data_IF_021049134564
#
_entry.id   IF_021049134564
#
_cell.length_a   1.000
_cell.length_b   1.000
_cell.length_c   1.000
_cell.angle_alpha   90.00
_cell.angle_beta   90.00
_cell.angle_gamma   90.00
#
_symmetry.space_group_name_H-M   'P 1'
#
loop_
_entity.id
_entity.type
_entity.pdbx_description
1 polymer ?
#
# COMPACT_ATOMS: atom_id res chain seq x y z
N UNK A 1 7.13 -21.89 9.66
CA UNK A 1 5.83 -21.66 10.16
C UNK A 1 5.17 -22.04 10.74
N UNK A 2 4.32 -21.89 12.15
CA UNK A 2 3.31 -22.75 12.49
C UNK A 2 2.12 -22.97 11.58
N UNK A 3 1.48 -23.97 12.19
CA UNK A 3 0.25 -24.29 11.20
C UNK A 3 -1.05 -22.77 11.67
N UNK A 4 -0.78 -22.37 12.48
CA UNK A 4 -1.74 -21.47 13.16
C UNK A 4 -1.14 -19.74 12.32
N UNK A 5 0.04 -19.82 11.95
CA UNK A 5 0.88 -18.65 11.16
C UNK A 5 0.14 -19.30 9.93
N UNK A 6 0.83 -20.27 9.03
CA UNK A 6 -0.10 -20.61 8.05
C UNK A 6 -1.68 -20.14 8.05
N UNK A 7 -2.20 -21.10 8.74
CA UNK A 7 -3.55 -20.53 8.42
C UNK A 7 -4.21 -19.10 8.51
N UNK A 8 -3.56 -18.20 9.52
CA UNK A 8 -3.67 -17.22 9.62
C UNK A 8 -3.52 -15.99 8.63
N UNK A 9 -2.31 -16.50 8.01
CA UNK A 9 -2.03 -15.92 6.33
C UNK A 9 -2.81 -16.23 4.98
N UNK A 10 -3.18 -17.55 5.32
CA UNK A 10 -4.34 -17.81 4.34
C UNK A 10 -5.87 -17.05 4.52
N UNK A 11 -5.94 -16.89 5.67
CA UNK A 11 -6.77 -16.25 5.95
C UNK A 11 -6.55 -14.71 5.39
N UNK A 12 -5.57 -14.03 5.38
CA UNK A 12 -5.64 -12.74 5.42
C UNK A 12 -6.01 -12.76 3.99
N UNK A 13 -5.28 -13.51 3.16
CA UNK A 13 -4.86 -13.98 1.49
C UNK A 13 -6.32 -14.01 1.19
N UNK A 14 -7.15 -14.90 1.89
CA UNK A 14 -8.84 -14.87 1.94
C UNK A 14 -9.50 -13.52 1.81
N UNK A 15 -9.11 -12.95 2.76
CA UNK A 15 -9.79 -11.44 2.97
C UNK A 15 -9.11 -10.08 1.89
N UNK A 16 -8.07 -10.20 1.27
CA UNK A 16 -7.87 -9.58 0.48
C UNK A 16 -8.53 -9.98 -0.74
N UNK A 17 -8.57 -11.18 -1.19
CA UNK A 17 -8.80 -11.49 -2.45
C UNK A 17 -10.56 -11.66 -2.52
N UNK A 18 -11.25 -11.50 -1.27
CA UNK A 18 -12.53 -11.36 -1.51
C UNK A 18 -12.88 -9.88 -1.57
N UNK A 19 -12.46 -9.16 -1.07
CA UNK A 19 -13.02 -7.64 -1.34
C UNK A 19 -11.75 -6.99 -2.17
N UNK A 20 -10.35 -7.23 -2.52
CA UNK A 20 -9.47 -6.69 -3.49
C UNK A 20 -10.33 -6.95 -4.53
N UNK A 21 -10.09 -5.72 -5.76
CA UNK A 21 -11.09 -6.31 -6.89
C UNK A 21 -9.20 -6.57 -7.66
N UNK A 22 -9.05 -7.87 -7.87
CA UNK A 22 -8.39 -8.30 -9.02
C UNK A 22 -8.36 -7.92 -9.83
N UNK A 23 -9.45 -7.63 -10.22
CA UNK A 23 -9.26 -7.09 -11.98
C UNK A 23 -8.62 -5.60 -12.22
N UNK A 24 -9.61 -4.96 -10.94
CA UNK A 24 -9.00 -3.22 -11.05
C UNK A 24 -7.06 -2.42 -10.99
N UNK A 25 -6.96 -4.11 -10.28
CA UNK A 25 -5.22 -3.70 -9.80
C UNK A 25 -4.84 -4.53 -11.06
N UNK A 26 -4.91 -5.63 -11.50
CA UNK A 26 -4.09 -6.23 -12.41
C UNK A 26 -4.83 -6.49 -14.05
N UNK A 27 -5.79 -6.19 -14.39
CA UNK A 27 -6.90 -6.50 -15.75
C UNK A 27 -7.66 -4.84 -16.15
N UNK A 28 -7.53 -3.67 -15.44
CA UNK A 28 -7.80 -2.62 -15.98
C UNK A 28 -6.71 -1.92 -16.84
N UNK A 29 -7.31 -2.94 -18.27
CA UNK A 29 -6.38 -2.47 -19.29
C UNK A 29 -5.58 -1.05 -19.68
N UNK A 30 -6.58 0.21 -19.05
CA UNK A 30 -6.40 1.30 -19.58
C UNK A 30 -5.26 1.91 -18.12
N UNK A 31 -5.31 1.43 -17.08
CA UNK A 31 -4.55 1.96 -15.76
C UNK A 31 -3.76 1.30 -15.13
N UNK A 32 -3.41 -0.29 -14.92
CA UNK A 32 -2.73 -1.43 -14.44
C UNK A 32 -2.18 -2.54 -15.38
N UNK A 33 -2.74 -2.66 -16.78
CA UNK A 33 -1.98 -3.46 -16.91
C UNK A 33 -0.45 -3.72 -16.92
N UNK A 34 -0.22 -4.65 -15.73
CA UNK A 34 1.14 -5.09 -15.61
C UNK A 34 1.52 -6.37 -16.35
N UNK A 35 1.88 -6.21 -17.49
CA UNK A 35 2.69 -7.87 -18.02
C UNK A 35 3.15 -8.81 -17.02
N UNK A 36 3.60 -10.20 -17.76
CA UNK A 36 3.81 -10.92 -16.77
C UNK A 36 5.40 -10.65 -16.58
N UNK A 37 6.44 -10.21 -17.58
CA UNK A 37 7.65 -9.62 -17.55
C UNK A 37 7.57 -8.71 -16.60
N UNK A 38 7.13 -7.11 -16.55
CA UNK A 38 6.93 -6.36 -15.77
C UNK A 38 6.63 -6.79 -14.33
N UNK A 39 5.81 -7.49 -13.76
CA UNK A 39 5.53 -7.88 -12.79
C UNK A 39 6.95 -8.76 -12.35
N UNK A 40 7.61 -9.59 -13.05
CA UNK A 40 9.06 -10.17 -12.67
C UNK A 40 10.26 -9.58 -12.30
N UNK A 41 9.89 -8.21 -13.13
CA UNK A 41 10.71 -7.00 -12.93
C UNK A 41 10.36 -6.67 -10.97
N UNK A 42 9.41 -6.30 -11.18
CA UNK A 42 8.78 -5.68 -9.97
C UNK A 42 9.60 -6.74 -8.79
N UNK A 43 9.38 -7.65 -9.08
CA UNK A 43 9.32 -9.21 -8.38
C UNK A 43 11.00 -8.93 -7.65
N UNK A 44 11.79 -8.72 -9.14
CA UNK A 44 13.43 -8.87 -8.70
C UNK A 44 13.51 -7.58 -8.17
N UNK A 45 12.99 -6.31 -8.34
CA UNK A 45 12.88 -5.39 -7.36
C UNK A 45 12.90 -5.32 -6.00
N UNK A 46 12.09 -5.84 -5.55
CA UNK A 46 11.23 -6.54 -4.14
C UNK A 46 11.98 -7.42 -3.76
N UNK A 47 13.11 -8.25 -3.91
CA UNK A 47 13.65 -8.87 -3.65
C UNK A 47 14.75 -8.36 -3.37
N UNK A 48 15.59 -7.49 -4.34
CA UNK A 48 16.50 -6.77 -3.82
C UNK A 48 16.52 -5.82 -2.44
N UNK A 49 15.41 -5.03 -2.38
CA UNK A 49 14.96 -4.32 -1.51
C UNK A 49 14.75 -4.86 -0.32
N UNK A 50 14.26 -6.17 0.03
CA UNK A 50 14.34 -7.20 1.54
C UNK A 50 15.88 -8.46 1.55
N UNK A 51 16.80 -7.73 0.45
CA UNK A 51 18.19 -8.83 0.51
C UNK A 51 18.95 -8.58 2.42
N UNK A 52 18.82 -9.50 2.77
CA UNK A 52 19.32 -9.33 3.98
C UNK A 52 18.57 -9.14 5.31
N UNK A 53 17.28 -9.26 5.05
CA UNK A 53 16.19 -8.93 5.77
C UNK A 53 16.14 -10.39 6.28
N UNK A 54 15.77 -10.70 7.75
CA UNK A 54 15.41 -11.91 8.40
C UNK A 54 13.92 -12.36 8.26
N UNK A 55 13.38 -11.18 9.54
CA UNK A 55 12.01 -11.45 9.79
C UNK A 55 10.83 -10.72 8.81
N UNK A 56 9.65 -10.89 8.72
CA UNK A 56 8.93 -10.29 7.62
C UNK A 56 8.94 -8.99 8.00
N UNK A 57 8.40 -8.53 8.93
CA UNK A 57 8.34 -6.95 9.75
C UNK A 57 9.45 -6.47 9.04
N UNK A 58 10.44 -6.58 9.11
CA UNK A 58 12.19 -5.97 8.36
C UNK A 58 12.10 -6.03 6.94
N UNK A 59 11.44 -7.26 6.25
CA UNK A 59 11.19 -6.99 4.67
C UNK A 59 9.94 -6.03 4.18
N UNK A 60 8.88 -5.86 5.16
CA UNK A 60 7.61 -5.16 4.98
C UNK A 60 8.26 -3.42 5.15
N UNK A 61 9.20 -3.22 6.13
CA UNK A 61 10.09 -2.12 6.16
C UNK A 61 11.09 -1.67 5.33
N UNK A 62 11.93 -2.86 4.68
CA UNK A 62 12.43 -2.42 4.36
C UNK A 62 11.99 -1.85 2.39
N UNK A 63 10.41 -2.86 1.86
CA UNK A 63 9.94 -2.01 0.91
C UNK A 63 9.08 -0.78 0.98
N UNK A 64 8.62 -0.35 2.27
CA UNK A 64 8.02 0.81 2.41
C UNK A 64 9.36 1.20 2.28
N UNK A 65 10.10 1.44 3.00
CA UNK A 65 11.79 2.14 2.77
C UNK A 65 11.79 2.74 0.84
N UNK A 66 12.24 1.63 0.42
CA UNK A 66 12.16 1.74 -0.91
C UNK A 66 11.55 2.51 -1.82
N UNK A 67 10.19 2.29 -1.78
CA UNK A 67 9.07 3.03 -2.16
C UNK A 67 9.38 4.29 -1.95
N UNK A 68 8.95 4.50 -0.53
CA UNK A 68 9.44 5.61 -0.14
C UNK A 68 11.02 6.78 -0.45
N UNK A 69 11.72 6.79 -0.46
CA UNK A 69 12.95 6.72 -0.87
C UNK A 69 13.14 6.82 -2.26
N UNK A 70 12.80 6.49 -3.39
CA UNK A 70 12.56 6.51 -4.81
C UNK A 70 11.67 7.40 -5.37
N UNK A 71 10.48 7.38 -5.02
CA UNK A 71 9.72 7.72 -5.38
C UNK A 71 9.35 9.55 -5.01
N UNK A 72 8.66 10.12 -6.48
CA UNK A 72 8.76 11.43 -5.96
C UNK A 72 7.39 12.20 -5.68
N UNK A 73 6.79 12.84 -4.76
CA UNK A 73 5.31 13.07 -4.74
C UNK A 73 5.35 14.02 -5.69
N UNK A 74 4.26 14.01 -6.76
CA UNK A 74 4.25 14.53 -7.91
C UNK A 74 3.29 16.11 -7.69
N UNK A 75 3.78 17.08 -7.07
CA UNK A 75 3.09 18.70 -7.07
C UNK A 75 2.30 18.83 -8.04
N UNK A 76 3.58 18.52 -9.15
CA UNK A 76 3.10 19.13 -10.44
C UNK A 76 1.44 18.99 -10.93
N UNK A 77 1.45 17.45 -10.69
CA UNK A 77 -0.13 16.99 -11.03
C UNK A 77 -1.16 17.45 -10.03
N UNK A 78 -0.76 17.28 -9.06
CA UNK A 78 -1.68 17.71 -7.64
C UNK A 78 -2.08 18.94 -8.01
N UNK A 79 -1.41 20.14 -8.02
CA UNK A 79 -1.61 21.55 -8.04
C UNK A 79 -2.25 21.92 -9.51
N UNK A 80 -1.91 21.37 -10.81
CA UNK A 80 -2.23 21.36 -12.09
C UNK A 80 -3.66 20.65 -12.43
N UNK A 81 -4.45 19.95 -11.79
CA UNK A 81 -5.13 18.97 -11.55
C UNK A 81 -5.06 17.81 -12.84
N UNK A 82 -3.77 17.50 -13.54
CA UNK A 82 -3.19 16.85 -14.39
C UNK A 82 -3.35 15.43 -13.62
N UNK A 83 -3.71 14.07 -14.35
CA UNK A 83 -2.49 12.84 -14.47
C UNK A 83 -1.95 12.96 -13.88
N UNK A 84 -1.48 12.04 -12.85
CA UNK A 84 -0.19 11.17 -12.39
C UNK A 84 0.00 10.14 -12.84
N UNK A 85 0.90 9.13 -12.40
CA UNK A 85 1.55 7.76 -12.25
C UNK A 85 0.75 7.19 -11.46
N UNK A 86 -0.14 6.00 -11.33
CA UNK A 86 -0.37 4.92 -10.20
C UNK A 86 -0.60 3.24 -10.71
N UNK A 87 -0.09 3.03 -12.21
CA UNK A 87 -0.25 2.00 -12.43
C UNK A 87 1.69 1.89 -11.67
N UNK A 88 1.60 0.36 -10.57
CA UNK A 88 2.52 0.15 -10.31
C UNK A 88 4.22 0.11 -11.03
N UNK A 89 4.16 -0.56 -12.35
CA UNK A 89 5.06 -0.24 -13.22
C UNK A 89 5.55 0.74 -13.64
N UNK A 90 4.29 1.79 -14.04
CA UNK A 90 5.03 3.17 -14.78
C UNK A 90 5.55 3.81 -13.66
N UNK A 91 4.91 4.21 -12.16
CA UNK A 91 5.43 4.83 -11.09
C UNK A 91 6.92 4.20 -10.51
N UNK A 92 6.85 2.76 -10.57
CA UNK A 92 8.49 2.26 -10.53
C UNK A 92 9.44 2.82 -11.81
N UNK A 93 8.83 2.46 -12.81
CA UNK A 93 9.98 3.69 -13.94
C UNK A 93 10.31 4.59 -13.73
N UNK A 94 8.99 5.33 -13.79
CA UNK A 94 9.06 7.22 -13.59
C UNK A 94 9.39 7.47 -12.35
N UNK A 95 9.12 6.64 -11.59
CA UNK A 95 9.89 7.37 -9.95
C UNK A 95 8.81 8.79 -9.50
N UNK A 96 7.85 9.05 -10.19
CA UNK A 96 6.73 10.14 -10.01
C UNK A 96 5.27 9.62 -9.79
N UNK A 97 4.54 9.89 -8.50
CA UNK A 97 3.20 9.29 -8.24
C UNK A 97 2.64 10.39 -7.16
N UNK A 98 1.36 10.41 -7.25
CA UNK A 98 0.61 10.65 -6.18
C UNK A 98 0.40 9.60 -5.48
N UNK A 99 -0.52 9.30 -3.98
CA UNK A 99 -0.70 8.54 -3.28
C UNK A 99 -1.05 7.23 -3.41
N UNK A 100 -1.86 6.47 -4.32
CA UNK A 100 -2.26 6.07 -5.20
C UNK A 100 -1.36 5.24 -5.63
N UNK A 101 -0.26 6.25 -6.41
CA UNK A 101 0.65 5.80 -6.95
C UNK A 101 1.79 4.51 -6.14
N UNK A 102 1.60 5.16 -5.14
CA UNK A 102 2.91 4.89 -4.04
C UNK A 102 2.43 3.72 -3.07
N UNK A 103 1.03 3.71 -3.06
CA UNK A 103 0.39 2.41 -2.60
C UNK A 103 0.43 1.55 -3.86
N UNK A 104 -0.41 1.77 -4.67
CA UNK A 104 0.02 0.85 -5.43
C UNK A 104 1.17 -0.22 -5.72
N UNK A 105 2.31 0.48 -5.57
CA UNK A 105 3.70 0.55 -5.98
C UNK A 105 3.94 -0.84 -4.79
N UNK A 106 3.97 0.04 -3.85
CA UNK A 106 4.05 -0.71 -2.35
C UNK A 106 3.03 -2.02 -2.44
N UNK A 107 2.50 -2.10 -2.79
CA UNK A 107 1.19 -3.61 -2.49
C UNK A 107 1.87 -4.59 -3.70
N UNK A 108 2.18 -4.03 -4.69
CA UNK A 108 2.59 -4.98 -6.15
C UNK A 108 4.13 -5.66 -5.47
N UNK A 109 4.66 -4.96 -5.12
CA UNK A 109 6.44 -5.48 -4.53
C UNK A 109 6.07 -6.49 -3.10
N UNK A 110 4.77 -6.09 -2.50
CA UNK A 110 5.01 -6.78 -1.39
C UNK A 110 4.14 -8.56 -1.99
N UNK A 111 2.89 -8.66 -2.80
CA UNK A 111 2.16 -9.46 -3.04
C UNK A 111 3.25 -9.84 -3.96
N UNK A 112 4.33 -9.84 -5.06
CA UNK A 112 4.89 -10.16 -5.83
C UNK A 112 6.20 -11.34 -5.21
N UNK A 113 6.32 -10.88 -3.58
CA UNK A 113 7.35 -11.82 -3.19
C UNK A 113 6.18 -12.56 -1.96
N UNK A 114 5.41 -12.60 -2.01
CA UNK A 114 3.80 -13.55 -1.34
C UNK A 114 3.52 -12.90 0.54
N UNK A 115 4.36 -11.26 0.43
CA UNK A 115 3.60 -10.82 1.67
C UNK A 115 2.09 -10.32 1.41
N UNK A 116 1.11 -10.84 1.66
CA UNK A 116 -0.04 -9.93 2.02
C UNK A 116 -0.43 -8.96 1.95
N UNK A 117 -0.96 -7.66 1.17
CA UNK A 117 -0.85 -6.26 0.96
C UNK A 117 -2.06 -5.93 0.29
N UNK A 118 -2.86 -4.84 0.97
CA UNK A 118 -3.83 -4.11 0.57
C UNK A 118 -3.60 -2.52 0.27
N UNK A 119 -4.24 -2.09 -0.30
CA UNK A 119 -4.46 -0.54 -0.54
C UNK A 119 -5.52 -0.10 0.61
N UNK A 120 -5.69 0.90 1.49
CA UNK A 120 -6.55 1.32 2.48
C UNK A 120 -7.09 2.30 1.49
N UNK A 121 -8.17 3.28 1.64
CA UNK A 121 -8.64 4.75 0.86
C UNK A 121 -8.96 5.14 2.08
N UNK A 122 -8.18 6.87 2.50
CA UNK A 122 -8.75 7.25 3.61
C UNK A 122 -9.28 8.62 2.80
N UNK A 123 -9.15 9.54 3.93
CA UNK A 123 -9.84 10.95 3.33
C UNK A 123 -8.97 11.37 2.11
N UNK A 124 -9.12 11.63 0.96
CA UNK A 124 -8.49 11.95 -0.32
C UNK A 124 -6.70 11.48 -0.22
N UNK A 125 -6.84 9.98 -0.07
CA UNK A 125 -5.12 9.57 0.52
C UNK A 125 -5.37 7.91 0.65
N UNK A 126 -4.66 7.67 -0.06
CA UNK A 126 -3.92 6.19 0.06
C UNK A 126 -3.10 5.61 0.68
N UNK A 127 -2.97 4.79 1.33
CA UNK A 127 -2.08 4.00 2.08
C UNK A 127 -1.93 2.08 2.62
N UNK A 128 -1.32 1.59 2.83
CA UNK A 128 -1.64 0.75 2.72
C UNK A 128 -1.91 -0.70 3.68
N UNK A 129 -2.39 -1.73 4.38
CA UNK A 129 -2.20 -2.77 4.99
C UNK A 129 -1.32 -3.82 4.66
N UNK A 130 -0.06 -4.34 5.43
CA UNK A 130 0.40 -5.00 5.31
C UNK A 130 0.67 -6.36 6.58
N UNK A 131 0.26 -7.18 5.70
CA UNK A 131 0.06 -8.48 7.35
C UNK A 131 1.45 -9.18 7.51
N UNK A 132 1.83 -9.19 8.43
CA UNK A 132 2.84 -9.75 9.53
C UNK A 132 2.34 -10.77 9.85
N UNK A 133 2.79 -12.15 9.07
CA UNK A 133 2.17 -13.17 9.19
C UNK A 133 3.37 -14.00 10.79
N UNK A 134 4.60 -13.15 10.49
CA UNK A 134 5.43 -13.82 11.86
C UNK A 134 4.62 -13.39 13.29
N UNK A 135 4.30 -12.02 13.13
CA UNK A 135 3.52 -11.39 14.27
C UNK A 135 2.35 -11.71 14.36
N UNK A 136 1.34 -11.93 13.44
CA UNK A 136 -0.18 -12.38 13.38
C UNK A 136 -0.53 -10.79 13.50
N UNK A 137 -0.22 -9.89 12.81
CA UNK A 137 -0.56 -8.50 13.11
C UNK A 137 -0.43 -7.69 11.77
N UNK A 138 -1.99 -6.85 11.43
CA UNK A 138 -1.90 -5.50 9.90
C UNK A 138 -0.73 -4.54 10.23
N UNK A 139 0.37 -4.48 9.80
CA UNK A 139 0.92 -2.96 9.76
C UNK A 139 0.20 -1.91 8.77
N UNK A 140 -0.14 -1.03 8.86
CA UNK A 140 -0.73 -0.01 8.67
C UNK A 140 0.80 0.88 8.16
N UNK A 141 0.90 1.21 7.45
CA UNK A 141 2.34 2.07 6.29
C UNK A 141 2.14 3.16 5.21
N UNK A 142 2.54 4.05 5.15
CA UNK A 142 2.19 5.13 4.21
C UNK A 142 3.73 5.55 3.80
N UNK A 143 3.48 5.06 2.53
CA UNK A 143 5.10 4.94 1.53
C UNK A 143 5.04 6.94 1.13
N UNK A 144 3.75 7.13 1.49
CA UNK A 144 3.37 8.50 0.46
C UNK A 144 4.06 9.98 1.70
N UNK A 145 3.45 9.69 2.67
CA UNK A 145 4.01 10.82 3.94
C UNK A 145 5.53 10.22 4.52
N UNK A 146 5.73 9.02 4.51
CA UNK A 146 7.12 8.61 4.28
C UNK A 146 8.08 9.17 3.63
N UNK A 147 7.72 9.10 2.41
CA UNK A 147 8.68 9.82 1.59
C UNK A 147 8.86 11.45 1.68
N UNK A 148 10.09 12.44 1.37
CA UNK A 148 10.43 13.55 1.51
C UNK A 148 10.83 13.69 0.07
N UNK A 149 10.67 13.17 -0.78
CA UNK A 149 11.16 13.49 -2.19
C UNK A 149 10.03 13.86 -2.88
N UNK A 150 9.63 15.01 -3.44
CA UNK A 150 9.13 15.75 -4.31
C UNK A 150 9.72 16.43 -5.75
N UNK A 151 8.51 16.41 -6.74
CA UNK A 151 8.62 16.46 -7.88
C UNK A 151 7.58 18.05 -7.82
N UNK A 152 8.02 19.01 -8.62
CA UNK A 152 7.18 20.50 -8.74
C UNK A 152 7.42 21.11 -10.00
N UNK A 153 6.58 22.43 -10.63
CA UNK A 153 7.45 22.98 -11.76
C UNK A 153 8.54 23.77 -11.81
N UNK A 154 8.81 24.11 -10.14
CA UNK A 154 9.95 25.24 -9.86
C UNK A 154 11.24 24.60 -9.52
N UNK A 155 11.15 23.21 -8.83
CA UNK A 155 11.86 22.69 -8.51
C UNK A 155 12.79 21.29 -8.83
N UNK A 156 11.51 21.24 -9.82
CA UNK A 156 11.65 19.50 -10.75
C UNK A 156 11.67 18.62 -10.01
N UNK A 157 13.03 17.96 -9.96
CA UNK A 157 13.12 16.78 -9.10
C UNK A 157 13.94 17.06 -7.43
N UNK A 158 13.49 17.20 -6.40
CA UNK A 158 13.72 17.46 -5.20
C UNK A 158 13.99 16.10 -4.60
N UNK A 159 15.45 15.77 -3.98
CA UNK A 159 15.48 14.15 -3.30
C UNK A 159 16.32 15.00 -1.95
N UNK A 160 15.27 14.49 -0.97
CA UNK A 160 15.71 14.69 0.27
C UNK A 160 15.04 13.22 1.28
N UNK A 161 15.25 12.06 0.71
CA UNK A 161 14.94 10.64 1.24
C UNK A 161 13.76 10.61 1.71
N UNK A 162 13.63 9.71 3.17
CA UNK A 162 12.33 9.30 3.31
C UNK A 162 12.48 9.31 5.05
N UNK A 163 12.09 8.57 5.76
CA UNK A 163 11.32 9.04 7.11
C UNK A 163 10.83 7.75 7.61
N UNK A 164 10.57 7.02 8.90
CA UNK A 164 9.69 5.95 8.73
C UNK A 164 8.39 6.59 10.31
N UNK A 165 8.23 7.73 9.84
CA UNK A 165 6.92 8.35 10.99
C UNK A 165 5.83 8.09 10.58
N UNK A 166 5.46 7.10 9.33
CA UNK A 166 4.89 6.45 9.25
C UNK A 166 4.31 4.92 8.62
N UNK A 167 5.29 4.14 9.03
CA UNK A 167 5.32 3.22 8.88
C UNK A 167 4.70 2.31 10.60
N UNK A 168 3.73 1.39 10.41
CA UNK A 168 3.44 0.88 11.44
C UNK A 168 2.51 1.31 12.71
N UNK A 169 1.65 1.93 12.01
CA UNK A 169 1.05 3.41 12.65
C UNK A 169 0.19 2.47 13.30
N UNK A 170 -0.41 2.82 14.82
CA UNK A 170 -1.00 2.25 15.35
C UNK A 170 -2.36 3.05 14.91
N UNK A 171 -3.54 2.03 15.79
CA UNK A 171 -4.93 2.79 15.38
C UNK A 171 -5.44 3.95 16.13
N UNK A 172 -4.72 4.73 17.28
CA UNK A 172 -4.94 6.18 17.56
C UNK A 172 -4.11 6.71 16.66
N UNK A 173 -3.16 6.79 16.42
CA UNK A 173 -2.56 7.62 15.60
C UNK A 173 -3.43 7.63 13.97
N UNK A 174 -3.56 6.41 13.81
CA UNK A 174 -4.57 6.45 12.12
C UNK A 174 -6.09 7.33 12.70
N UNK A 175 -6.60 7.43 13.79
CA UNK A 175 -7.84 8.08 14.10
C UNK A 175 -7.27 8.99 14.08
N UNK A 176 -6.23 10.02 14.71
CA UNK A 176 -5.94 10.80 14.94
C UNK A 176 -5.46 11.85 13.89
N UNK A 177 -4.87 11.01 12.46
CA UNK A 177 -4.74 11.33 11.14
C UNK A 177 -5.80 11.66 10.24
N UNK A 178 -6.40 12.66 9.74
CA UNK A 178 -7.56 13.10 9.06
C UNK A 178 -7.64 12.65 7.51
N UNK A 179 -6.67 12.32 7.43
CA UNK A 179 -6.14 11.99 5.75
C UNK A 179 -6.63 10.00 5.90
N UNK A 180 -5.95 9.47 7.11
CA UNK A 180 -6.11 8.13 6.87
C UNK A 180 -7.23 7.61 7.89
N UNK A 181 -8.18 8.29 8.04
CA UNK A 181 -9.41 7.80 8.62
C UNK A 181 -9.92 6.92 7.44
N UNK A 182 -10.37 5.71 7.66
CA UNK A 182 -11.09 4.96 6.68
C UNK A 182 -12.33 5.23 6.34
N UNK A 183 -12.72 5.44 4.98
CA UNK A 183 -14.03 5.56 5.05
C UNK A 183 -14.82 4.79 5.29
N UNK A 184 -16.08 5.16 6.51
CA UNK A 184 -17.08 4.07 6.90
C UNK A 184 -16.96 3.42 7.82
N UNK A 185 -15.86 3.33 8.17
CA UNK A 185 -15.42 2.10 9.32
C UNK A 185 -14.98 2.78 10.68
N UNK A 186 -15.12 4.26 11.12
CA UNK A 186 -15.47 4.55 12.36
C UNK A 186 -15.41 3.70 13.62
N UNK A 187 -16.51 3.18 13.79
CA UNK A 187 -16.79 1.85 14.54
C UNK A 187 -15.86 0.56 14.89
N UNK A 188 -14.98 -0.03 14.13
CA UNK A 188 -14.16 -0.63 13.70
C UNK A 188 -12.81 -0.41 14.50
N UNK A 189 -12.30 0.99 14.55
CA UNK A 189 -11.16 1.51 15.26
C UNK A 189 -11.31 1.03 16.86
N UNK A 190 -12.40 1.14 16.78
CA UNK A 190 -13.16 1.05 18.66
C UNK A 190 -12.86 -0.02 19.24
N UNK A 191 -13.23 -1.70 17.94
CA UNK A 191 -13.04 -2.86 18.62
C UNK A 191 -12.11 -3.60 18.49
N UNK A 192 -10.64 -3.22 18.17
CA UNK A 192 -9.35 -3.94 17.98
C UNK A 192 -9.14 -4.80 16.59
N UNK A 193 -10.92 -4.92 16.24
CA UNK A 193 -10.69 -5.92 15.10
C UNK A 193 -10.75 -5.42 13.79
N UNK A 194 -10.51 -4.14 13.94
CA UNK A 194 -10.45 -3.28 12.77
C UNK A 194 -8.63 -3.78 11.98
N UNK A 195 -7.86 -4.29 12.84
CA UNK A 195 -7.01 -4.76 12.05
C UNK A 195 -6.96 -6.33 11.15
N UNK A 196 -7.91 -6.93 10.86
CA UNK A 196 -7.99 -7.91 10.35
C UNK A 196 -8.81 -7.80 9.03
N UNK A 197 -8.75 -6.60 8.97
CA UNK A 197 -10.03 -5.69 7.96
C UNK A 197 -9.86 -4.66 7.20
N UNK A 198 -9.44 -5.06 6.10
CA UNK A 198 -9.40 -3.92 5.42
C UNK A 198 -8.85 -4.13 4.08
N UNK A 199 -10.74 -4.32 3.06
CA UNK A 199 -10.50 -4.71 1.82
C UNK A 199 -11.75 -3.56 1.09
N UNK A 200 -11.32 -2.82 0.34
CA UNK A 200 -12.15 -2.19 -0.52
C UNK A 200 -11.98 -2.66 -1.72
N UNK A 201 -13.35 -1.93 -2.57
CA UNK A 201 -13.35 -2.62 -3.78
C UNK A 201 -13.51 -1.21 -4.47
N UNK A 202 -13.20 -0.70 -5.75
CA UNK A 202 -12.70 0.56 -6.14
C UNK A 202 -14.02 0.39 -7.13
N UNK A 203 -15.47 0.82 -7.25
CA UNK A 203 -16.45 0.87 -8.04
C UNK A 203 -17.32 2.31 -8.51
N UNK A 204 -17.04 2.87 -9.96
CA UNK A 204 -16.74 3.56 -10.21
C UNK A 204 -17.01 4.99 -9.60
N UNK A 205 -15.50 5.34 -9.20
CA UNK A 205 -15.47 6.25 -8.50
C UNK A 205 -15.37 6.22 -6.73
N UNK A 206 -16.15 4.86 -6.27
CA UNK A 206 -16.37 4.58 -4.97
C UNK A 206 -15.62 3.65 -4.93
N UNK A 207 -15.17 3.61 -3.21
CA UNK A 207 -14.22 2.38 -2.55
C UNK A 207 -15.60 1.91 -1.36
N UNK A 208 -15.36 0.77 -1.58
CA UNK A 208 -16.33 -0.10 -0.49
C UNK A 208 -15.74 -0.61 0.20
N UNK A 209 -16.26 -0.76 1.67
CA UNK A 209 -16.00 -1.53 2.54
C UNK A 209 -16.83 -2.73 3.23
N UNK A 210 -16.45 -4.22 3.58
CA UNK A 210 -17.66 -4.36 4.12
C UNK A 210 -16.87 -4.74 5.51
N UNK A 211 -17.79 -4.56 6.35
CA UNK A 211 -17.58 -4.64 7.63
C UNK A 211 -17.67 -5.89 8.12
N UNK A 212 -18.94 -6.68 7.85
CA UNK A 212 -19.02 -8.10 7.65
C UNK A 212 -17.92 -8.85 7.77
N UNK A 213 -17.15 -8.97 7.02
CA UNK A 213 -15.92 -9.88 7.16
C UNK A 213 -14.49 -9.95 8.15
N UNK A 214 -15.27 -8.43 9.05
CA UNK A 214 -14.29 -8.06 9.64
C UNK A 214 -14.14 -9.18 11.56
N UNK A 215 -15.70 -9.16 11.12
CA UNK A 215 -16.36 -9.29 12.97
C UNK A 215 -16.22 -11.05 12.90
N UNK A 216 -14.89 -11.78 12.74
CA UNK A 216 -15.04 -13.30 12.93
C UNK A 216 -13.48 -13.45 13.75
#
# INVERSE_FOLDING_TARGET
>A
ASEEQIAAEQKAWTLINKYADPDYFLTDPERNAITDAQFEELRQAALQAVAGRTTQYEKIKAIMAFVADRTYYDYYAYYNNKPSYWSPYEVYEQKRAMCSGYASLMRTLCISIGIPCMDLEGHAHEYNAVYDSENGKWIFADATWCSRNSYSVDKEWEYQGYSDGYFDLSPEEIAELSNHQIYRVDGLLKDGLYYSLISYRWSRGNWYFDLAAVKK
#
